data_IF_474931001317
#
_entry.id   IF_474931001317
#
_cell.length_a   1.000
_cell.length_b   1.000
_cell.length_c   1.000
_cell.angle_alpha   90.00
_cell.angle_beta   90.00
_cell.angle_gamma   90.00
#
_symmetry.space_group_name_H-M   'P 1'
#
loop_
_entity.id
_entity.type
_entity.pdbx_description
1 polymer ?
#
# COMPACT_ATOMS: atom_id res chain seq x y z
N UNK A 1 8.96 -28.52 31.75
CA UNK A 1 10.12 -29.59 32.60
C UNK A 1 11.06 -28.81 31.14
N UNK A 2 10.67 -29.09 29.90
CA UNK A 2 11.64 -28.47 28.63
C UNK A 2 12.60 -27.31 29.53
N UNK A 3 11.53 -26.31 29.79
CA UNK A 3 11.68 -24.68 30.18
C UNK A 3 12.87 -24.68 31.28
N UNK A 4 12.78 -25.70 32.41
CA UNK A 4 13.56 -25.55 33.36
C UNK A 4 15.25 -26.25 33.21
N UNK A 5 15.11 -27.61 32.41
CA UNK A 5 16.03 -28.36 31.89
C UNK A 5 17.30 -27.56 30.60
N UNK A 6 16.84 -26.61 29.62
CA UNK A 6 17.68 -25.90 29.00
C UNK A 6 18.46 -24.80 29.18
N UNK A 7 17.91 -24.16 30.18
CA UNK A 7 17.82 -22.93 31.20
C UNK A 7 18.86 -22.76 32.20
N UNK A 8 18.67 -24.24 32.69
CA UNK A 8 19.64 -23.93 34.00
C UNK A 8 21.01 -24.51 33.98
N UNK A 9 21.84 -24.61 32.88
CA UNK A 9 23.04 -25.62 32.51
C UNK A 9 23.58 -23.96 32.86
N UNK A 10 24.50 -23.71 33.42
CA UNK A 10 25.82 -22.72 33.14
C UNK A 10 26.75 -23.11 32.46
N UNK A 11 26.99 -22.62 31.35
CA UNK A 11 27.54 -22.99 30.03
C UNK A 11 28.73 -21.86 30.47
N UNK A 12 29.80 -22.88 30.70
CA UNK A 12 31.04 -21.61 30.27
C UNK A 12 31.56 -21.37 28.99
N UNK A 13 32.04 -19.80 29.43
CA UNK A 13 32.36 -18.78 28.06
C UNK A 13 33.36 -19.88 27.03
N UNK A 14 33.54 -20.61 27.33
CA UNK A 14 34.98 -21.28 26.52
C UNK A 14 34.06 -22.49 25.73
N UNK A 15 33.28 -22.92 25.80
CA UNK A 15 32.38 -24.27 24.44
C UNK A 15 31.74 -23.64 23.61
N UNK A 16 32.57 -23.47 22.29
CA UNK A 16 31.68 -22.83 21.50
C UNK A 16 30.66 -23.40 20.64
N UNK A 17 30.79 -24.54 20.66
CA UNK A 17 29.30 -25.73 20.37
C UNK A 17 28.18 -25.96 21.58
N UNK A 18 28.59 -25.42 22.87
CA UNK A 18 27.78 -25.62 23.84
C UNK A 18 26.78 -24.56 23.60
N UNK A 19 27.30 -23.14 23.65
CA UNK A 19 26.60 -22.07 23.03
C UNK A 19 26.04 -22.18 21.70
N UNK A 20 26.49 -22.95 20.30
CA UNK A 20 25.40 -23.11 19.30
C UNK A 20 24.13 -24.05 19.82
N UNK A 21 24.09 -24.83 20.51
CA UNK A 21 23.18 -25.87 20.71
C UNK A 21 22.08 -24.99 21.61
N UNK A 22 22.73 -24.26 22.72
CA UNK A 22 22.15 -23.25 23.12
C UNK A 22 21.15 -22.01 22.48
N UNK A 23 22.04 -21.98 21.65
CA UNK A 23 21.37 -20.95 20.43
C UNK A 23 20.22 -21.04 19.58
N UNK A 24 20.35 -22.57 19.39
CA UNK A 24 19.01 -23.53 18.20
C UNK A 24 18.43 -23.71 19.55
N UNK A 25 18.43 -24.32 20.36
CA UNK A 25 17.58 -24.87 21.32
C UNK A 25 16.08 -23.39 21.86
N UNK A 26 17.24 -22.23 22.09
CA UNK A 26 16.08 -21.06 22.09
C UNK A 26 15.27 -20.77 20.98
N UNK A 27 15.72 -20.43 19.87
CA UNK A 27 15.13 -20.45 18.51
C UNK A 27 13.91 -21.47 18.66
N UNK A 28 14.16 -22.90 18.54
CA UNK A 28 13.29 -23.94 18.23
C UNK A 28 11.90 -24.06 19.37
N UNK A 29 12.52 -23.70 20.61
CA UNK A 29 11.24 -23.49 21.87
C UNK A 29 10.48 -21.95 21.83
N UNK A 30 11.36 -20.98 21.10
CA UNK A 30 10.79 -20.07 20.72
C UNK A 30 9.36 -19.60 19.21
N UNK A 31 9.71 -21.07 18.77
CA UNK A 31 9.24 -21.59 17.39
C UNK A 31 7.82 -22.52 17.61
N UNK A 32 8.31 -22.87 18.92
CA UNK A 32 6.97 -23.72 19.50
C UNK A 32 5.81 -22.74 19.97
N UNK A 33 6.24 -21.87 20.80
CA UNK A 33 5.87 -21.00 21.54
C UNK A 33 5.04 -20.50 20.63
N UNK A 34 5.59 -19.90 19.96
CA UNK A 34 4.82 -18.76 18.51
C UNK A 34 3.66 -19.77 18.02
N UNK A 35 3.64 -20.91 17.68
CA UNK A 35 3.24 -22.16 17.09
C UNK A 35 2.03 -22.42 18.29
N UNK A 36 2.16 -22.69 19.91
CA UNK A 36 1.49 -22.60 20.30
C UNK A 36 0.32 -21.59 20.96
N UNK A 37 0.80 -19.78 20.41
CA UNK A 37 0.02 -18.89 20.68
C UNK A 37 0.12 -18.60 21.71
N UNK A 38 1.13 -18.84 22.59
CA UNK A 38 2.01 -18.43 24.16
C UNK A 38 2.87 -17.09 23.94
N UNK A 39 2.38 -15.99 24.09
CA UNK A 39 2.61 -14.84 24.06
C UNK A 39 3.34 -14.49 25.10
N UNK A 40 2.75 -14.62 26.42
CA UNK A 40 3.13 -13.88 27.53
C UNK A 40 4.75 -14.87 27.91
N UNK A 41 4.72 -16.39 27.38
CA UNK A 41 5.89 -17.10 28.03
C UNK A 41 6.90 -16.87 27.27
N UNK A 42 6.56 -16.58 25.40
CA UNK A 42 8.15 -16.19 24.43
C UNK A 42 8.76 -14.56 25.49
N UNK A 43 7.50 -13.73 25.69
CA UNK A 43 8.19 -12.66 26.18
C UNK A 43 8.79 -12.74 27.41
N UNK A 44 8.29 -13.56 28.43
CA UNK A 44 9.01 -14.12 29.61
C UNK A 44 10.21 -14.79 29.26
N UNK A 45 10.49 -15.72 28.14
CA UNK A 45 11.76 -16.50 27.31
C UNK A 45 12.81 -15.24 27.23
N UNK A 46 12.46 -14.07 26.39
CA UNK A 46 13.15 -13.39 25.84
C UNK A 46 13.86 -12.38 27.22
N UNK A 47 13.52 -12.29 28.34
CA UNK A 47 13.56 -11.58 29.86
C UNK A 47 14.82 -12.32 30.15
N UNK A 48 14.54 -13.47 30.29
CA UNK A 48 15.23 -14.99 31.06
C UNK A 48 16.41 -15.01 30.06
N UNK A 49 16.92 -14.68 28.39
CA UNK A 49 17.48 -15.38 28.14
C UNK A 49 18.64 -13.79 27.81
N UNK A 50 18.27 -12.96 28.24
CA UNK A 50 19.22 -11.40 28.58
C UNK A 50 20.46 -11.30 29.28
N UNK A 51 20.80 -12.61 30.33
CA UNK A 51 21.81 -12.57 31.14
C UNK A 51 23.05 -13.59 30.19
N UNK A 52 22.35 -14.33 29.35
CA UNK A 52 23.17 -15.42 28.56
C UNK A 52 23.73 -14.24 27.26
N UNK A 53 22.32 -13.48 26.76
CA UNK A 53 23.03 -12.35 25.36
C UNK A 53 24.35 -11.58 25.81
N UNK A 54 24.63 -11.84 27.23
CA UNK A 54 25.84 -10.79 27.90
C UNK A 54 27.24 -11.65 27.27
N UNK A 55 26.88 -12.71 27.21
CA UNK A 55 28.06 -14.20 27.14
C UNK A 55 28.28 -14.09 25.68
N UNK A 56 27.54 -14.14 25.15
CA UNK A 56 27.50 -14.47 23.49
C UNK A 56 27.87 -12.73 22.90
N UNK A 57 28.67 -13.26 21.79
CA UNK A 57 29.19 -12.23 20.85
C UNK A 57 27.82 -11.09 20.47
N UNK A 58 27.96 -9.99 20.21
CA UNK A 58 26.93 -8.86 19.83
C UNK A 58 26.53 -9.37 19.13
N UNK A 59 27.03 -9.84 17.62
CA UNK A 59 26.15 -10.12 16.49
C UNK A 59 25.38 -11.30 16.49
N UNK A 60 25.58 -12.24 17.51
CA UNK A 60 25.00 -13.66 17.42
C UNK A 60 24.08 -13.36 18.73
N UNK A 61 24.04 -12.79 19.40
CA UNK A 61 22.96 -11.83 20.19
C UNK A 61 22.05 -11.31 19.70
N UNK A 62 22.91 -9.84 18.41
CA UNK A 62 21.17 -9.16 17.69
C UNK A 62 20.82 -9.88 17.22
N UNK A 63 21.20 -11.39 16.11
CA UNK A 63 20.67 -12.24 15.33
C UNK A 63 19.18 -13.22 16.21
N UNK A 64 20.10 -13.44 17.14
CA UNK A 64 19.11 -14.67 18.06
C UNK A 64 18.01 -13.65 18.80
N UNK A 65 18.00 -12.10 19.06
CA UNK A 65 16.79 -11.37 19.35
C UNK A 65 16.23 -10.94 18.30
N UNK A 66 17.07 -10.51 16.95
CA UNK A 66 15.72 -10.63 16.14
C UNK A 66 15.02 -11.69 15.61
N UNK A 67 15.95 -12.70 15.61
CA UNK A 67 14.52 -13.80 15.24
C UNK A 67 13.59 -14.24 16.30
N UNK A 68 13.63 -13.75 17.71
CA UNK A 68 12.81 -13.74 18.47
C UNK A 68 11.39 -12.65 18.81
N UNK A 69 11.75 -12.09 18.00
CA UNK A 69 10.95 -10.94 17.88
C UNK A 69 10.12 -10.96 17.07
N UNK A 70 10.92 -11.70 15.46
CA UNK A 70 10.17 -11.99 14.34
C UNK A 70 9.22 -13.02 14.62
N UNK A 71 9.52 -13.62 15.42
CA UNK A 71 8.13 -14.67 15.73
C UNK A 71 7.46 -14.18 17.24
N UNK A 72 7.87 -13.30 17.58
CA UNK A 72 6.41 -12.43 18.54
C UNK A 72 5.94 -11.68 17.46
N UNK A 73 6.31 -11.35 16.55
CA UNK A 73 5.95 -10.24 15.89
C UNK A 73 4.29 -11.28 14.56
N UNK A 74 5.34 -12.40 14.13
CA UNK A 74 4.16 -13.06 13.47
C UNK A 74 2.98 -14.03 13.79
N UNK A 75 2.96 -14.03 15.46
CA UNK A 75 2.02 -14.22 16.21
C UNK A 75 0.94 -13.65 16.02
N UNK A 76 -0.37 -13.63 15.65
CA UNK A 76 -2.17 -13.34 15.35
C UNK A 76 -2.68 -12.99 16.88
N UNK A 77 -1.82 -13.96 18.06
CA UNK A 77 -3.09 -13.75 19.29
C UNK A 77 -2.14 -12.37 20.11
N UNK A 78 -1.34 -11.55 19.89
CA UNK A 78 -0.90 -10.85 20.91
C UNK A 78 -1.00 -9.63 20.90
N UNK A 79 -2.08 -9.79 22.01
CA UNK A 79 -2.86 -8.28 22.17
C UNK A 79 -2.36 -7.27 22.90
N UNK A 80 -1.47 -5.96 22.22
CA UNK A 80 -0.98 -5.11 22.80
C UNK A 80 0.16 -5.05 23.67
N UNK A 81 0.62 -6.05 24.26
CA UNK A 81 1.92 -6.62 24.92
C UNK A 81 3.12 -6.54 23.94
N UNK A 82 3.09 -6.58 22.84
CA UNK A 82 4.21 -6.83 21.61
C UNK A 82 4.59 -5.28 21.83
N UNK A 83 4.15 -4.10 21.83
CA UNK A 83 4.33 -3.07 21.91
C UNK A 83 5.72 -2.35 23.17
N UNK A 84 4.58 -2.85 24.07
CA UNK A 84 5.43 -2.55 25.25
C UNK A 84 6.82 -3.66 25.26
N UNK A 85 7.01 -4.59 25.31
CA UNK A 85 8.18 -6.09 24.80
C UNK A 85 9.26 -5.17 24.31
N UNK A 86 8.90 -4.41 22.60
CA UNK A 86 9.69 -4.05 21.84
C UNK A 86 10.37 -2.82 22.37
N UNK A 87 9.78 -2.23 23.01
CA UNK A 87 9.89 -0.78 23.81
C UNK A 87 10.92 -0.93 24.85
N UNK A 88 10.90 -1.68 25.80
CA UNK A 88 11.57 -2.52 26.33
C UNK A 88 13.04 -3.33 26.58
N UNK A 89 12.99 -3.74 24.79
CA UNK A 89 14.11 -4.34 24.10
C UNK A 89 15.14 -3.12 24.14
N UNK A 90 14.18 -2.02 23.20
CA UNK A 90 15.27 -1.08 22.45
C UNK A 90 15.23 -0.35 23.78
N UNK A 91 14.93 0.05 24.92
CA UNK A 91 15.77 0.48 25.86
C UNK A 91 16.93 -0.40 26.64
N UNK A 92 16.57 -1.55 26.53
CA UNK A 92 17.57 -2.77 26.81
C UNK A 92 18.51 -2.40 26.55
N UNK A 93 18.28 -2.35 24.81
CA UNK A 93 19.37 -2.18 23.91
C UNK A 93 20.41 -0.81 24.05
N UNK A 94 19.74 0.67 24.63
CA UNK A 94 20.25 1.39 24.71
C UNK A 94 21.13 1.38 25.67
N UNK A 95 20.53 0.87 26.71
CA UNK A 95 21.39 0.98 28.18
C UNK A 95 22.74 0.12 28.07
N UNK A 96 22.86 -1.07 27.27
CA UNK A 96 24.15 -1.82 27.00
C UNK A 96 24.83 -1.43 25.82
N UNK A 97 24.66 0.00 25.00
CA UNK A 97 25.30 0.84 24.27
C UNK A 97 25.33 -0.31 22.85
N UNK A 98 24.21 -0.91 22.66
CA UNK A 98 24.45 -2.14 21.35
C UNK A 98 23.41 -1.68 20.15
N UNK A 99 24.46 -0.86 19.66
CA UNK A 99 23.51 0.23 18.58
C UNK A 99 23.25 0.27 17.19
N UNK A 100 23.89 -1.18 16.86
CA UNK A 100 23.24 -1.84 15.69
C UNK A 100 21.69 -2.56 16.28
N UNK A 101 22.54 -3.32 17.02
CA UNK A 101 20.87 -3.87 17.39
C UNK A 101 19.58 -3.28 17.94
N UNK A 102 19.44 -1.71 19.24
CA UNK A 102 18.81 -1.04 19.02
C UNK A 102 18.29 -0.73 17.56
N UNK A 103 19.07 -0.29 16.57
CA UNK A 103 18.62 0.19 15.41
C UNK A 103 17.88 -0.53 14.54
N UNK A 104 17.83 -1.76 14.36
CA UNK A 104 17.05 -3.04 14.28
C UNK A 104 15.98 -3.31 14.97
N UNK A 105 15.98 -3.17 15.86
CA UNK A 105 14.49 -3.11 16.74
C UNK A 105 14.00 -1.74 16.56
N UNK A 106 14.18 -0.67 17.01
CA UNK A 106 13.65 0.57 16.02
C UNK A 106 12.53 0.53 15.03
N UNK A 107 13.46 -0.35 14.15
CA UNK A 107 12.59 -0.14 12.79
C UNK A 107 11.69 -1.21 13.03
N UNK A 108 11.85 -2.58 13.25
CA UNK A 108 11.19 -3.83 13.30
C UNK A 108 9.69 -2.82 14.16
N UNK A 109 10.01 -2.58 15.06
CA UNK A 109 9.01 -1.94 16.06
C UNK A 109 8.14 -0.67 14.96
N UNK A 110 8.69 -0.08 14.02
CA UNK A 110 7.81 0.27 12.85
C UNK A 110 7.09 -0.16 12.11
N UNK A 111 7.82 -1.28 11.62
CA UNK A 111 7.14 -1.99 10.82
C UNK A 111 5.96 -3.17 10.83
N UNK A 112 5.60 -2.89 12.32
CA UNK A 112 4.63 -3.69 12.39
C UNK A 112 3.24 -3.29 11.54
N UNK A 113 2.39 -4.01 10.87
CA UNK A 113 1.07 -3.96 10.37
C UNK A 113 0.26 -3.73 10.82
N UNK A 114 -0.21 -4.26 12.48
CA UNK A 114 -1.56 -4.84 12.95
C UNK A 114 -2.38 -3.18 13.35
N UNK A 115 -3.46 -3.38 13.09
CA UNK A 115 -4.23 -2.47 13.10
C UNK A 115 -4.89 -2.07 14.96
N UNK A 116 -3.85 -1.55 15.51
CA UNK A 116 -4.60 -0.91 16.98
C UNK A 116 -4.35 0.66 16.62
N UNK A 117 -5.36 1.26 17.84
CA UNK A 117 -5.38 2.70 17.69
C UNK A 117 -4.39 3.12 18.27
N UNK A 118 -3.19 2.58 18.63
CA UNK A 118 -1.60 2.79 18.64
C UNK A 118 -1.26 3.42 17.00
N UNK A 119 -1.64 3.19 16.32
CA UNK A 119 -1.09 2.94 14.35
C UNK A 119 -0.72 4.30 13.92
N UNK A 120 -2.15 5.56 14.47
CA UNK A 120 -2.19 6.52 14.27
C UNK A 120 -0.77 7.64 14.84
N UNK A 121 -0.31 6.58 16.07
CA UNK A 121 0.39 7.55 16.93
C UNK A 121 1.73 7.11 16.44
N UNK A 122 2.29 6.03 15.61
CA UNK A 122 3.48 5.18 15.14
C UNK A 122 3.64 6.22 14.24
N UNK A 123 2.40 6.07 13.52
CA UNK A 123 3.06 6.95 12.09
C UNK A 123 3.42 8.60 12.43
N UNK A 124 2.65 9.10 13.43
CA UNK A 124 2.92 10.76 13.71
C UNK A 124 4.34 10.50 14.38
N UNK A 125 4.77 9.41 14.96
CA UNK A 125 6.35 9.42 15.58
C UNK A 125 7.72 8.89 14.94
N UNK A 126 7.32 8.36 13.87
CA UNK A 126 8.41 7.67 12.75
C UNK A 126 8.73 9.14 11.91
N UNK A 127 8.26 9.94 11.78
CA UNK A 127 8.91 10.82 10.85
C UNK A 127 10.36 11.38 11.87
N UNK A 128 10.13 11.49 13.51
CA UNK A 128 10.95 12.05 13.97
C UNK A 128 11.91 11.03 14.66
N UNK A 129 11.85 9.88 14.74
CA UNK A 129 13.06 8.70 14.86
C UNK A 129 13.52 8.66 13.84
N UNK A 130 12.77 8.16 12.86
CA UNK A 130 13.33 8.05 11.19
C UNK A 130 14.56 8.71 10.59
N UNK A 131 13.95 10.11 11.27
CA UNK A 131 14.76 10.91 10.27
C UNK A 131 16.15 11.01 11.14
N UNK A 132 16.52 10.61 13.02
CA UNK A 132 17.68 10.61 13.69
C UNK A 132 18.23 9.39 13.45
N UNK A 133 17.52 8.25 12.98
CA UNK A 133 18.04 6.96 12.44
C UNK A 133 18.80 6.72 11.21
N UNK A 134 18.35 7.50 10.11
CA UNK A 134 18.67 8.03 8.64
C UNK A 134 20.24 8.34 8.85
N UNK A 135 20.19 9.83 9.87
CA UNK A 135 21.27 10.27 10.04
C UNK A 135 22.26 8.85 10.56
N UNK A 136 22.28 8.41 11.35
CA UNK A 136 22.62 7.32 12.27
C UNK A 136 23.38 6.21 11.08
N UNK A 137 22.66 5.72 10.12
CA UNK A 137 22.77 4.81 9.55
C UNK A 137 23.73 5.04 8.40
N UNK A 138 23.13 6.68 7.59
CA UNK A 138 24.02 6.62 6.96
C UNK A 138 25.74 7.02 7.26
N UNK A 139 26.18 7.30 8.58
CA UNK A 139 27.27 7.36 9.20
C UNK A 139 27.97 6.08 9.35
N UNK A 140 27.16 5.08 9.55
CA UNK A 140 27.44 3.58 9.60
C UNK A 140 27.91 3.10 8.64
N UNK A 141 27.65 3.45 7.21
CA UNK A 141 27.52 2.99 5.97
C UNK A 141 26.77 1.37 5.80
N UNK A 142 25.88 1.06 6.73
CA UNK A 142 24.85 0.40 6.38
C UNK A 142 23.57 -0.14 5.76
N UNK A 143 24.15 0.00 4.61
CA UNK A 143 22.97 -0.22 3.09
C UNK A 143 22.11 -0.89 3.03
N UNK A 144 21.94 -2.10 3.67
CA UNK A 144 20.96 -2.98 3.55
C UNK A 144 20.03 -2.46 4.55
N UNK A 145 20.21 -2.39 6.11
CA UNK A 145 18.91 -1.94 6.63
C UNK A 145 18.64 0.06 6.89
N UNK A 146 19.76 0.21 5.77
CA UNK A 146 19.23 1.99 5.25
C UNK A 146 17.92 1.66 3.98
N UNK A 147 18.19 1.05 3.40
CA UNK A 147 16.70 0.27 2.51
C UNK A 147 15.75 0.16 2.77
N UNK A 148 15.47 -0.76 4.28
CA UNK A 148 14.42 -1.20 4.68
C UNK A 148 13.96 -0.09 5.71
N UNK A 149 14.70 1.03 6.11
CA UNK A 149 14.35 2.45 6.96
C UNK A 149 13.56 3.32 5.79
N UNK A 150 14.25 3.31 4.89
CA UNK A 150 14.11 4.37 3.76
C UNK A 150 12.49 3.58 3.19
N UNK A 151 12.19 2.37 2.84
CA UNK A 151 10.92 1.56 2.48
C UNK A 151 9.75 1.90 3.87
N UNK A 152 10.47 1.88 5.08
CA UNK A 152 9.47 2.21 6.29
C UNK A 152 8.99 3.93 5.67
N UNK A 153 9.79 4.57 5.95
CA UNK A 153 9.45 5.78 5.40
C UNK A 153 8.70 6.34 4.51
N UNK A 154 9.02 5.51 3.55
CA UNK A 154 8.37 5.69 2.06
C UNK A 154 6.31 5.37 2.74
N UNK A 155 6.33 4.24 2.92
CA UNK A 155 5.29 3.43 3.48
C UNK A 155 4.21 4.24 4.90
N UNK A 156 5.12 5.07 5.39
CA UNK A 156 4.37 6.18 6.29
C UNK A 156 3.98 7.19 5.98
N UNK A 157 4.83 8.01 4.95
CA UNK A 157 4.32 9.01 4.21
C UNK A 157 2.83 8.65 3.67
N UNK A 158 3.31 7.41 2.95
CA UNK A 158 2.14 7.07 2.18
C UNK A 158 0.71 6.87 2.53
N UNK A 159 0.56 6.60 4.04
CA UNK A 159 -0.25 5.99 5.03
C UNK A 159 -0.56 7.81 5.74
N UNK A 160 0.34 8.54 6.10
CA UNK A 160 0.19 10.01 6.09
C UNK A 160 -0.80 10.55 4.19
N UNK A 161 -1.05 10.15 3.93
CA UNK A 161 -1.23 10.89 2.26
C UNK A 161 -0.34 12.15 1.53
N UNK A 162 1.25 11.88 2.27
CA UNK A 162 2.16 13.02 1.65
C UNK A 162 2.76 12.19 0.58
N UNK A 163 2.08 12.17 -0.69
CA UNK A 163 3.01 11.15 -1.54
C UNK A 163 3.90 11.65 -2.45
N UNK A 164 4.52 12.93 -2.46
CA UNK A 164 6.22 13.52 -2.75
C UNK A 164 6.85 13.32 -1.84
N UNK A 165 6.71 13.22 -0.69
CA UNK A 165 7.59 12.87 -0.30
C UNK A 165 8.52 11.18 0.36
N UNK A 166 6.90 10.04 -0.09
CA UNK A 166 6.43 9.22 0.11
C UNK A 166 7.31 8.92 -1.21
N UNK A 167 7.56 9.13 -2.45
CA UNK A 167 7.79 8.71 -3.57
C UNK A 167 9.53 9.34 -3.77
N UNK A 168 9.89 10.14 -2.84
CA UNK A 168 11.61 10.70 -2.75
C UNK A 168 12.36 9.89 -1.63
N UNK A 169 11.08 9.23 -0.80
CA UNK A 169 12.02 8.09 0.04
C UNK A 169 12.13 7.26 -0.78
N UNK A 170 11.00 6.44 -1.40
CA UNK A 170 11.50 5.26 -2.38
C UNK A 170 12.54 6.08 -3.55
N UNK A 171 12.38 6.24 -4.01
CA UNK A 171 13.48 6.69 -4.91
C UNK A 171 15.08 6.64 -4.28
N UNK A 172 15.19 6.99 -2.99
CA UNK A 172 16.77 7.31 -2.42
C UNK A 172 17.02 5.98 -1.83
N UNK A 173 15.58 4.97 -1.55
CA UNK A 173 15.70 3.13 -1.29
C UNK A 173 15.78 2.44 -2.40
N UNK A 174 15.66 2.72 -3.66
CA UNK A 174 15.77 2.16 -4.99
C UNK A 174 16.80 2.03 -5.07
N UNK A 175 17.56 3.85 -5.08
CA UNK A 175 19.01 3.77 -5.11
C UNK A 175 20.17 3.15 -4.85
N UNK A 176 19.42 3.28 -3.45
CA UNK A 176 20.58 2.40 -2.58
C UNK A 176 20.42 0.91 -2.41
N UNK A 177 19.51 0.25 -2.79
CA UNK A 177 19.16 -0.91 -3.11
C UNK A 177 19.97 -1.39 -4.55
N UNK A 178 20.04 -0.48 -5.48
CA UNK A 178 20.92 -1.22 -6.62
C UNK A 178 22.03 -1.26 -6.28
N UNK A 179 22.75 -0.29 -5.24
CA UNK A 179 24.03 -0.39 -5.02
C UNK A 179 24.57 -1.58 -4.39
N UNK A 180 23.88 -2.28 -3.87
CA UNK A 180 24.49 -3.57 -2.63
C UNK A 180 23.11 -4.98 -3.60
N UNK A 181 23.63 -5.90 -3.08
CA UNK A 181 23.02 -7.13 -3.17
C UNK A 181 21.59 -7.49 -2.46
N UNK A 182 20.34 -7.14 -2.97
CA UNK A 182 19.12 -6.91 -2.14
C UNK A 182 18.48 -8.36 -2.33
N UNK A 183 17.88 -8.68 -0.86
CA UNK A 183 17.41 -10.19 -1.03
C UNK A 183 15.93 -9.98 -1.77
N UNK A 184 15.57 -11.19 -2.64
CA UNK A 184 14.34 -11.07 -3.26
C UNK A 184 13.12 -11.06 -2.45
N UNK A 185 12.85 -10.55 -0.76
CA UNK A 185 12.03 -10.63 -0.43
C UNK A 185 11.70 -9.13 -0.15
N UNK A 186 12.81 -8.35 -0.01
CA UNK A 186 13.17 -6.89 0.16
C UNK A 186 12.90 -6.52 -1.55
N UNK A 187 13.28 -6.52 -1.98
CA UNK A 187 13.23 -6.35 -3.87
C UNK A 187 11.90 -6.23 -4.16
N UNK A 188 10.86 -7.23 -3.90
CA UNK A 188 9.38 -7.16 -4.06
C UNK A 188 8.97 -6.83 -2.66
N UNK A 189 8.97 -6.35 -1.71
CA UNK A 189 8.68 -5.03 -1.75
C UNK A 189 8.85 -3.52 -1.67
N UNK A 190 9.67 -3.40 -2.60
CA UNK A 190 10.15 -2.22 -3.46
C UNK A 190 9.30 -1.62 -4.22
N UNK A 191 9.48 -3.04 -5.30
CA UNK A 191 8.67 -2.91 -6.12
C UNK A 191 6.62 -2.66 -5.98
N UNK A 192 6.64 -3.21 -4.77
CA UNK A 192 4.79 -3.26 -4.35
C UNK A 192 5.04 -1.89 -4.10
N UNK A 193 6.04 -1.29 -3.59
CA UNK A 193 5.36 -0.08 -3.00
C UNK A 193 5.45 0.82 -3.58
N UNK A 194 6.32 0.80 -5.47
CA UNK A 194 6.59 1.41 -5.77
C UNK A 194 5.50 1.37 -6.98
N UNK A 195 5.02 0.35 -7.08
CA UNK A 195 3.27 0.12 -7.54
C UNK A 195 2.18 0.90 -7.13
N UNK A 196 2.34 0.75 -5.84
CA UNK A 196 1.34 1.82 -5.16
C UNK A 196 1.63 3.20 -5.35
N UNK A 197 2.71 3.66 -5.34
CA UNK A 197 2.57 4.65 -5.51
C UNK A 197 2.01 5.66 -6.79
N UNK A 198 2.34 4.53 -7.75
CA UNK A 198 2.67 5.13 -9.41
C UNK A 198 0.73 5.06 -9.31
N UNK A 199 -0.08 4.03 -8.79
CA UNK A 199 -1.50 4.01 -8.92
C UNK A 199 -1.89 4.90 -8.02
N UNK A 200 -1.75 5.80 -6.93
CA UNK A 200 -1.81 6.94 -6.00
C UNK A 200 -1.44 8.15 -6.72
N UNK A 201 -0.57 8.16 -6.95
CA UNK A 201 0.04 9.78 -7.70
C UNK A 201 -0.27 9.80 -9.06
N UNK A 202 0.29 9.29 -9.86
CA UNK A 202 0.72 9.54 -11.46
C UNK A 202 -1.00 8.85 -12.12
N UNK A 203 -1.76 8.13 -11.03
CA UNK A 203 -3.11 6.96 -12.19
C UNK A 203 -2.44 5.90 -13.07
N UNK A 204 -0.89 6.19 -13.10
CA UNK A 204 -0.32 5.05 -14.44
C UNK A 204 -0.64 3.70 -14.06
N UNK A 205 -1.75 3.12 -14.22
CA UNK A 205 -1.81 1.82 -14.17
C UNK A 205 -1.12 0.81 -14.73
N UNK A 206 -0.31 1.34 -15.55
CA UNK A 206 0.35 0.14 -16.75
C UNK A 206 1.38 0.09 -16.27
N UNK A 207 2.08 0.94 -15.68
CA UNK A 207 3.46 1.58 -14.91
C UNK A 207 3.29 0.56 -13.28
N UNK A 208 1.90 0.56 -12.87
CA UNK A 208 2.16 0.35 -11.57
C UNK A 208 1.18 -1.45 -11.82
N UNK A 209 0.82 -2.11 -12.48
CA UNK A 209 0.79 -3.08 -13.08
C UNK A 209 2.10 -3.89 -13.11
N UNK A 210 3.35 -3.58 -13.61
CA UNK A 210 4.18 -4.14 -14.12
C UNK A 210 5.27 -4.41 -12.73
N UNK A 211 4.99 -3.40 -12.21
CA UNK A 211 5.86 -3.17 -10.83
C UNK A 211 5.06 -4.13 -9.61
N UNK A 212 3.83 -4.50 -9.74
CA UNK A 212 2.94 -5.60 -8.99
C UNK A 212 3.11 -6.93 -9.59
N UNK A 213 3.68 -7.73 -10.58
CA UNK A 213 3.94 -8.17 -11.63
C UNK A 213 5.33 -8.78 -10.92
N UNK A 214 6.67 -7.61 -11.01
CA UNK A 214 7.56 -8.08 -10.42
C UNK A 214 7.53 -8.33 -9.02
N UNK A 215 6.77 -7.83 -8.30
CA UNK A 215 6.57 -8.17 -6.45
C UNK A 215 5.98 -9.57 -6.56
N UNK A 216 5.15 -9.92 -7.74
CA UNK A 216 4.06 -11.00 -7.30
C UNK A 216 5.31 -12.37 -7.78
N UNK A 217 6.20 -11.70 -8.50
CA UNK A 217 6.90 -13.03 -9.01
C UNK A 217 8.09 -12.97 -7.48
N UNK A 218 8.62 -11.97 -7.72
CA UNK A 218 9.74 -12.03 -5.88
C UNK A 218 8.76 -12.74 -5.04
N UNK A 219 7.96 -12.61 -4.39
CA UNK A 219 6.94 -13.31 -3.44
C UNK A 219 6.24 -14.83 -3.69
N UNK A 220 6.33 -14.90 -4.62
CA UNK A 220 6.07 -16.43 -5.47
C UNK A 220 7.18 -17.18 -4.99
N UNK A 221 8.82 -16.38 -5.83
CA UNK A 221 9.79 -17.23 -5.62
C UNK A 221 10.26 -18.01 -4.15
N UNK A 222 9.75 -17.24 -3.37
CA UNK A 222 9.93 -17.08 -1.65
C UNK A 222 8.85 -18.12 -0.75
N UNK A 223 7.83 -18.43 -1.62
CA UNK A 223 6.43 -18.75 -1.47
C UNK A 223 5.97 -18.02 0.27
N UNK A 224 5.79 -16.79 -0.43
CA UNK A 224 5.45 -15.98 0.75
C UNK A 224 3.84 -15.47 0.22
N UNK A 225 3.20 -15.15 1.52
CA UNK A 225 2.05 -15.31 1.12
C UNK A 225 1.34 -13.92 0.77
N UNK A 226 2.20 -12.95 0.69
CA UNK A 226 2.27 -11.65 0.24
C UNK A 226 2.29 -11.39 -0.73
N UNK A 227 2.50 -12.89 -1.91
CA UNK A 227 2.01 -12.92 -3.43
C UNK A 227 0.48 -12.28 -4.14
N UNK A 228 -0.66 -12.96 -2.63
CA UNK A 228 -1.85 -12.71 -3.23
C UNK A 228 -2.26 -11.55 -3.05
N UNK A 229 -1.57 -10.51 -2.21
CA UNK A 229 -1.75 -9.23 -2.30
C UNK A 229 -1.33 -8.29 -3.52
N UNK A 230 -0.11 -9.15 -3.84
CA UNK A 230 0.06 -8.56 -4.85
C UNK A 230 -0.41 -8.67 -6.43
N UNK A 231 -0.88 -9.92 -6.34
CA UNK A 231 -2.28 -10.59 -7.43
C UNK A 231 -3.38 -9.60 -7.30
N UNK A 232 -3.93 -9.49 -6.23
CA UNK A 232 -5.05 -8.34 -5.91
C UNK A 232 -4.71 -6.97 -6.60
N UNK A 233 -3.74 -6.74 -6.64
CA UNK A 233 -3.46 -5.37 -7.17
C UNK A 233 -2.98 -5.47 -8.79
N UNK A 234 -2.62 -6.62 -9.01
CA UNK A 234 -2.83 -6.64 -10.42
C UNK A 234 -3.85 -6.28 -11.19
N UNK A 235 -4.76 -7.40 -10.61
CA UNK A 235 -6.52 -7.83 -10.89
C UNK A 235 -6.93 -6.05 -10.32
N UNK A 236 -6.95 -5.28 -9.67
CA UNK A 236 -7.14 -3.77 -9.94
C UNK A 236 -6.64 -3.23 -10.77
N UNK A 237 -5.28 -3.06 -10.99
CA UNK A 237 -4.43 -2.91 -12.21
C UNK A 237 -5.61 -2.60 -13.59
N UNK A 238 -5.82 -3.93 -13.83
CA UNK A 238 -6.65 -4.75 -15.17
C UNK A 238 -8.09 -3.89 -14.93
N UNK A 239 -8.42 -3.86 -13.78
CA UNK A 239 -10.10 -3.35 -14.07
C UNK A 239 -10.21 -2.20 -14.32
N UNK A 240 -9.08 -0.79 -13.03
CA UNK A 240 -8.93 0.14 -13.64
C UNK A 240 -8.46 0.63 -15.04
N UNK A 241 -7.91 -0.31 -15.66
CA UNK A 241 -7.55 0.01 -17.08
C UNK A 241 -8.62 -0.34 -18.08
N UNK A 242 -9.71 -0.84 -17.50
CA UNK A 242 -10.96 -1.24 -18.59
C UNK A 242 -10.70 -2.40 -19.39
N UNK A 243 -9.54 -3.52 -18.79
CA UNK A 243 -9.27 -4.52 -19.78
C UNK A 243 -9.90 -5.93 -18.43
N UNK A 244 -11.15 -6.03 -19.02
CA UNK A 244 -12.13 -6.96 -18.27
C UNK A 244 -11.45 -8.52 -18.45
N UNK A 245 -11.40 -8.84 -20.14
CA UNK A 245 -11.05 -9.93 -20.30
C UNK A 245 -9.63 -10.27 -19.94
N UNK A 246 -8.51 -9.79 -20.20
CA UNK A 246 -7.22 -10.24 -19.13
C UNK A 246 -7.18 -10.37 -17.47
N UNK A 247 -8.14 -9.74 -17.06
CA UNK A 247 -8.46 -10.17 -15.80
C UNK A 247 -8.73 -11.65 -15.35
N UNK A 248 -9.82 -12.04 -16.43
CA UNK A 248 -9.88 -13.31 -16.34
C UNK A 248 -8.95 -13.94 -17.02
N UNK A 249 -8.13 -14.21 -17.98
CA UNK A 249 -6.61 -14.59 -18.59
C UNK A 249 -5.82 -14.59 -17.20
N UNK A 250 -5.80 -14.03 -16.30
CA UNK A 250 -4.80 -13.67 -15.22
C UNK A 250 -5.46 -14.81 -14.31
N UNK A 251 -6.31 -14.62 -13.83
CA UNK A 251 -6.90 -15.68 -12.76
C UNK A 251 -6.98 -17.29 -13.33
N UNK A 252 -7.21 -17.02 -14.72
CA UNK A 252 -7.14 -18.61 -14.98
C UNK A 252 -5.73 -19.27 -15.26
N UNK A 253 -4.47 -17.97 -14.89
CA UNK A 253 -3.42 -18.51 -15.41
C UNK A 253 -3.02 -19.68 -14.22
N UNK A 254 -2.23 -20.54 -15.06
CA UNK A 254 -1.51 -21.26 -13.80
C UNK A 254 -0.87 -21.24 -12.45
N UNK A 255 -0.27 -19.72 -12.29
CA UNK A 255 0.49 -19.30 -11.41
C UNK A 255 -0.62 -18.46 -10.55
N UNK A 256 -1.78 -18.20 -11.10
CA UNK A 256 -2.93 -17.54 -9.82
C UNK A 256 -4.01 -18.77 -9.55
N UNK A 257 -4.09 -19.48 -10.53
CA UNK A 257 -4.67 -21.02 -9.59
C UNK A 257 -4.03 -21.86 -8.33
N UNK A 258 -2.65 -21.26 -8.09
CA UNK A 258 -2.42 -21.41 -6.86
C UNK A 258 -2.46 -20.33 -5.76
N UNK A 259 -2.81 -19.29 -6.35
CA UNK A 259 -3.34 -18.35 -5.31
C UNK A 259 -5.18 -18.44 -5.17
N UNK A 260 -5.96 -19.09 -5.99
CA UNK A 260 -7.46 -18.97 -6.47
C UNK A 260 -8.03 -19.27 -4.80
N UNK A 261 -9.12 -18.06 -4.26
CA UNK A 261 -9.50 -18.12 -3.20
C UNK A 261 -10.53 -16.68 -3.10
N UNK A 262 -11.55 -16.82 -2.06
CA UNK A 262 -12.38 -15.95 -1.69
C UNK A 262 -12.10 -13.89 -2.30
N UNK A 263 -10.95 -14.03 -2.18
CA UNK A 263 -10.46 -12.59 -2.37
C UNK A 263 -10.14 -12.29 -4.16
N UNK A 264 -9.70 -13.73 -4.16
CA UNK A 264 -9.10 -13.37 -6.48
C UNK A 264 -10.58 -13.30 -6.60
N UNK A 265 -11.86 -14.02 -6.25
CA UNK A 265 -13.36 -14.15 -7.11
C UNK A 265 -13.80 -12.71 -6.50
N UNK A 266 -13.84 -11.77 -5.46
CA UNK A 266 -14.20 -10.55 -5.43
C UNK A 266 -13.84 -10.08 -6.10
N UNK A 267 -12.56 -9.70 -6.59
CA UNK A 267 -11.99 -9.12 -7.97
C UNK A 267 -12.81 -9.54 -9.33
N UNK A 268 -12.66 -10.76 -9.42
CA UNK A 268 -13.37 -10.96 -10.59
C UNK A 268 -15.22 -11.25 -10.64
N UNK A 269 -15.31 -11.21 -9.46
CA UNK A 269 -17.06 -10.14 -9.65
C UNK A 269 -16.93 -8.87 -10.08
N UNK A 270 -16.50 -8.13 -8.87
CA UNK A 270 -16.35 -6.51 -9.32
C UNK A 270 -15.50 -6.19 -10.87
N UNK A 271 -14.83 -7.01 -11.34
CA UNK A 271 -14.18 -6.86 -12.97
C UNK A 271 -15.63 -7.47 -13.81
N UNK A 272 -16.20 -7.98 -13.85
CA UNK A 272 -17.51 -8.51 -14.28
C UNK A 272 -18.45 -7.29 -14.17
N UNK A 273 -18.64 -6.49 -12.80
CA UNK A 273 -19.62 -5.73 -13.11
C UNK A 273 -19.51 -4.47 -13.66
N UNK A 274 -18.08 -4.12 -13.82
CA UNK A 274 -17.48 -3.22 -14.33
C UNK A 274 -17.39 -3.57 -16.05
N UNK A 275 -17.38 -4.31 -16.25
CA UNK A 275 -17.76 -5.14 -17.91
C UNK A 275 -19.07 -4.52 -18.19
N UNK A 276 -20.00 -5.09 -17.28
CA UNK A 276 -21.15 -5.12 -17.76
C UNK A 276 -21.92 -3.84 -17.26
N UNK A 277 -21.07 -2.66 -16.84
CA UNK A 277 -21.58 -1.27 -16.33
C UNK A 277 -22.95 -1.79 -15.39
N UNK A 278 -22.90 -2.73 -14.60
CA UNK A 278 -23.96 -2.84 -13.81
C UNK A 278 -23.17 -1.93 -12.36
N UNK A 279 -24.29 -1.13 -11.71
CA UNK A 279 -23.98 -0.71 -10.25
C UNK A 279 -24.81 -1.31 -9.08
N UNK A 280 -25.87 -2.16 -9.50
CA UNK A 280 -26.42 -3.37 -8.62
C UNK A 280 -25.48 -4.41 -8.66
N UNK A 281 -25.04 -5.00 -9.82
CA UNK A 281 -23.62 -6.11 -9.62
C UNK A 281 -22.51 -5.54 -8.79
N UNK A 282 -22.18 -4.27 -9.08
CA UNK A 282 -21.09 -4.20 -8.16
C UNK A 282 -21.33 -3.87 -6.91
N UNK A 283 -22.51 -3.24 -6.38
CA UNK A 283 -23.39 -3.13 -4.93
C UNK A 283 -23.04 -4.84 -4.75
N UNK A 284 -23.47 -5.75 -5.32
CA UNK A 284 -24.27 -6.99 -5.02
C UNK A 284 -22.34 -7.56 -4.34
N UNK A 285 -21.45 -7.18 -5.79
CA UNK A 285 -20.17 -7.40 -5.03
C UNK A 285 -19.47 -6.80 -3.83
N UNK A 286 -19.71 -5.76 -3.72
CA UNK A 286 -19.23 -5.11 -2.50
C UNK A 286 -20.10 -5.99 -1.09
N UNK A 287 -21.23 -5.95 -1.07
CA UNK A 287 -21.92 -6.37 0.10
C UNK A 287 -21.30 -8.21 0.01
N UNK A 288 -21.52 -9.37 -1.15
CA UNK A 288 -21.20 -10.26 -0.64
C UNK A 288 -19.49 -10.44 0.06
N UNK A 289 -18.70 -9.46 -0.37
CA UNK A 289 -17.15 -9.72 -0.08
C UNK A 289 -16.89 -8.53 0.60
N UNK A 290 -17.81 -8.22 1.84
CA UNK A 290 -17.13 -6.68 2.77
C UNK A 290 -16.15 -6.78 2.88
N UNK A 291 -15.62 -8.38 3.63
CA UNK A 291 -14.45 -8.74 4.23
C UNK A 291 -13.48 -8.30 3.85
N UNK A 292 -13.09 -9.14 2.58
CA UNK A 292 -12.23 -9.21 2.00
C UNK A 292 -11.71 -7.98 0.87
N UNK A 293 -12.66 -7.27 0.90
CA UNK A 293 -12.18 -6.33 0.11
C UNK A 293 -12.56 -5.02 0.53
N UNK A 294 -12.97 -4.35 2.28
CA UNK A 294 -12.46 -3.81 2.86
C UNK A 294 -11.52 -3.43 3.67
N UNK A 295 -11.07 -4.63 4.09
CA UNK A 295 -9.71 -4.83 4.97
C UNK A 295 -8.57 -4.21 4.19
N UNK A 296 -8.69 -4.09 2.77
CA UNK A 296 -7.21 -3.26 2.41
C UNK A 296 -7.68 -2.22 2.16
N UNK A 297 -7.04 -1.03 2.77
CA UNK A 297 -7.39 0.18 2.81
C UNK A 297 -7.32 1.03 1.26
N UNK A 298 -5.96 0.30 0.24
CA UNK A 298 -6.09 0.97 -0.93
C UNK A 298 -6.46 0.15 -1.77
N UNK A 299 -6.92 -1.03 -1.71
CA UNK A 299 -8.28 -1.14 -2.58
C UNK A 299 -9.43 -0.67 -2.37
N UNK A 300 -9.81 -0.58 -1.62
CA UNK A 300 -10.99 0.24 -0.74
C UNK A 300 -10.84 1.99 -1.20
N UNK A 301 -10.07 2.69 -1.63
CA UNK A 301 -9.98 3.65 -1.72
C UNK A 301 -10.18 3.64 -3.50
N UNK A 302 -9.49 2.88 -4.00
CA UNK A 302 -9.76 2.67 -5.54
C UNK A 302 -10.89 1.88 -6.15
N UNK A 303 -11.83 1.07 -5.22
CA UNK A 303 -13.25 1.11 -5.85
C UNK A 303 -13.99 1.73 -5.40
N UNK A 304 -13.91 2.75 -4.35
CA UNK A 304 -14.45 3.88 -4.15
C UNK A 304 -14.51 4.83 -5.87
N UNK A 305 -13.18 5.33 -6.58
CA UNK A 305 -12.97 6.06 -7.31
C UNK A 305 -13.66 4.99 -8.63
N UNK A 306 -13.37 3.90 -8.80
CA UNK A 306 -14.42 2.81 -9.54
C UNK A 306 -16.00 2.79 -9.36
N UNK A 307 -16.11 3.17 -8.24
CA UNK A 307 -17.76 3.18 -8.00
C UNK A 307 -17.99 4.63 -8.94
N UNK A 308 -17.46 5.60 -8.23
CA UNK A 308 -17.89 6.99 -8.98
C UNK A 308 -17.55 7.05 -10.62
N UNK A 309 -16.40 6.68 -11.07
CA UNK A 309 -16.68 6.45 -12.47
C UNK A 309 -17.87 5.48 -13.18
N UNK A 310 -18.28 4.77 -12.78
CA UNK A 310 -19.44 3.70 -13.27
C UNK A 310 -20.79 4.47 -12.77
N UNK A 311 -20.94 5.28 -11.86
CA UNK A 311 -22.18 6.15 -11.84
C UNK A 311 -21.74 7.34 -12.75
N UNK A 312 -20.54 8.09 -13.16
CA UNK A 312 -20.92 8.65 -14.04
C UNK A 312 -21.47 8.58 -15.20
N UNK A 313 -20.51 7.26 -15.22
CA UNK A 313 -21.22 6.70 -17.06
C UNK A 313 -22.43 6.44 -17.45
N UNK A 314 -22.92 5.68 -16.16
CA UNK A 314 -24.31 5.62 -16.23
C UNK A 314 -25.22 6.85 -16.37
N UNK A 315 -24.71 7.89 -15.79
CA UNK A 315 -25.61 8.99 -15.51
C UNK A 315 -25.42 9.58 -16.81
N UNK A 316 -24.76 9.64 -17.57
CA UNK A 316 -24.20 10.12 -18.56
C UNK A 316 -25.15 9.46 -19.59
N UNK A 317 -25.22 8.01 -20.02
CA UNK A 317 -25.59 7.40 -20.12
C UNK A 317 -27.28 7.28 -20.52
N UNK A 318 -27.99 8.08 -19.34
CA UNK A 318 -29.06 8.25 -19.16
C UNK A 318 -29.55 9.30 -19.57
N UNK A 319 -29.10 10.32 -19.22
CA UNK A 319 -29.03 12.24 -19.61
C UNK A 319 -28.98 12.35 -21.33
N UNK A 320 -27.86 11.31 -21.70
CA UNK A 320 -27.88 11.90 -23.07
C UNK A 320 -29.34 12.30 -24.08
N UNK A 321 -29.98 10.85 -24.17
CA UNK A 321 -30.98 11.27 -25.08
C UNK A 321 -31.94 12.59 -24.57
N UNK A 322 -31.79 13.15 -23.89
CA UNK A 322 -33.05 14.14 -23.52
C UNK A 322 -32.16 15.74 -23.02
N UNK A 323 -33.23 16.13 -23.60
CA UNK A 323 -32.87 17.65 -23.51
C UNK A 323 -33.37 18.30 -22.56
N UNK A 324 -34.17 18.11 -21.25
CA UNK A 324 -34.67 18.04 -20.08
C UNK A 324 -34.93 16.71 -19.26
N UNK A 325 -34.43 16.66 -18.08
CA UNK A 325 -34.34 15.61 -17.09
C UNK A 325 -34.71 16.52 -15.49
N UNK A 326 -35.73 15.54 -15.46
CA UNK A 326 -36.51 15.88 -13.53
C UNK A 326 -35.63 15.02 -12.84
N UNK A 327 -34.91 15.49 -12.25
CA UNK A 327 -34.07 15.22 -11.08
C UNK A 327 -34.59 14.35 -10.03
N UNK A 328 -36.11 15.38 -9.47
CA UNK A 328 -36.76 14.81 -8.53
C UNK A 328 -37.87 13.88 -8.92
N UNK A 329 -37.21 12.97 -9.53
CA UNK A 329 -38.47 11.36 -10.17
C UNK A 329 -38.34 11.05 -8.52
N UNK A 330 -39.85 10.87 -7.97
CA UNK A 330 -39.94 10.02 -6.55
C UNK A 330 -39.94 8.42 -6.68
N UNK A 331 -39.22 7.91 -6.02
CA UNK A 331 -39.06 6.61 -5.97
C UNK A 331 -40.02 5.50 -6.79
N UNK A 332 -40.97 5.54 -7.37
CA UNK A 332 -42.14 4.50 -7.32
C UNK A 332 -42.05 4.06 -9.18
N UNK A 333 -41.02 5.00 -10.01
CA UNK A 333 -41.20 4.72 -11.52
C UNK A 333 -39.72 4.53 -11.83
N UNK A 334 -38.65 4.63 -11.18
CA UNK A 334 -37.52 4.00 -11.41
C UNK A 334 -36.64 2.80 -11.16
N UNK A 335 -37.35 1.97 -11.56
CA UNK A 335 -36.99 0.64 -11.66
C UNK A 335 -35.74 0.42 -12.73
N UNK A 336 -35.14 1.74 -13.57
CA UNK A 336 -33.79 1.12 -13.98
C UNK A 336 -32.63 2.31 -13.57
N UNK A 337 -32.94 2.89 -12.89
CA UNK A 337 -31.13 4.09 -12.81
C UNK A 337 -30.29 4.28 -11.60
N UNK A 338 -30.78 4.40 -10.73
CA UNK A 338 -30.25 4.33 -9.43
C UNK A 338 -30.78 4.18 -8.30
N UNK A 339 -30.60 2.90 -7.65
CA UNK A 339 -31.47 2.12 -6.26
C UNK A 339 -31.17 2.84 -5.20
N UNK A 340 -30.14 3.39 -5.05
CA UNK A 340 -29.31 3.53 -3.61
C UNK A 340 -28.73 5.23 -3.43
N UNK A 341 -28.68 6.41 -4.17
CA UNK A 341 -28.03 7.46 -4.02
C UNK A 341 -29.44 8.26 -3.57
N UNK A 342 -29.13 8.85 -2.44
CA UNK A 342 -30.15 10.18 -1.76
C UNK A 342 -30.22 11.23 -3.29
N UNK A 343 -31.28 11.74 -3.47
CA UNK A 343 -31.28 13.02 -4.69
C UNK A 343 -30.22 14.26 -4.59
N UNK A 344 -29.86 14.77 -3.57
CA UNK A 344 -28.95 15.33 -2.69
C UNK A 344 -27.94 15.10 -3.44
N UNK A 345 -27.09 13.72 -3.09
CA UNK A 345 -25.70 13.08 -3.97
C UNK A 345 -25.82 12.97 -5.85
N UNK A 346 -26.58 12.41 -6.72
CA UNK A 346 -27.30 12.87 -7.32
C UNK A 346 -26.88 14.17 -8.35
N UNK A 347 -27.43 15.10 -7.54
CA UNK A 347 -27.46 16.73 -7.52
C UNK A 347 -25.94 16.92 -7.46
N UNK A 348 -25.22 16.60 -6.73
CA UNK A 348 -24.14 17.23 -6.39
C UNK A 348 -23.13 16.50 -7.25
N UNK A 349 -23.30 15.36 -7.85
CA UNK A 349 -22.69 14.88 -8.59
C UNK A 349 -22.54 15.42 -9.79
N UNK A 350 -24.05 15.28 -10.70
CA UNK A 350 -23.98 16.23 -11.81
C UNK A 350 -23.77 17.42 -11.88
N UNK A 351 -23.74 18.35 -10.76
CA UNK A 351 -23.31 19.62 -10.76
C UNK A 351 -21.95 19.28 -10.74
N UNK A 352 -20.99 19.00 -10.04
CA UNK A 352 -19.10 18.60 -10.52
C UNK A 352 -19.38 17.89 -12.11
N UNK A 353 -19.74 17.04 -12.71
CA UNK A 353 -19.70 16.83 -13.68
C UNK A 353 -20.17 17.84 -14.96
N UNK A 354 -20.71 19.22 -14.45
CA UNK A 354 -20.79 19.74 -15.22
C UNK A 354 -19.57 20.93 -15.41
N UNK A 355 -19.48 21.14 -14.51
CA UNK A 355 -18.37 21.65 -14.00
C UNK A 355 -16.91 20.91 -14.41
N UNK A 356 -16.83 20.22 -14.80
CA UNK A 356 -16.03 19.01 -15.26
C UNK A 356 -15.91 19.14 -16.51
N UNK A 357 -16.53 19.27 -16.86
CA UNK A 357 -17.27 19.84 -18.78
C UNK A 357 -17.36 18.05 -19.40
N UNK A 358 -18.02 17.41 -18.87
CA UNK A 358 -18.52 16.09 -18.59
C UNK A 358 -19.57 15.83 -19.92
N UNK A 359 -20.42 17.30 -19.61
CA UNK A 359 -21.34 17.59 -20.32
C UNK A 359 -21.92 18.73 -20.31
N UNK A 360 -22.74 19.49 -21.21
CA UNK A 360 -22.75 20.83 -21.01
C UNK A 360 -24.40 20.97 -20.77
N UNK A 361 -24.86 21.51 -19.50
CA UNK A 361 -25.80 21.88 -19.03
C UNK A 361 -25.99 22.46 -18.07
N UNK A 362 -27.45 23.04 -17.50
CA UNK A 362 -27.41 23.86 -16.33
C UNK A 362 -28.87 23.01 -15.39
N UNK A 363 -27.73 23.00 -13.92
CA UNK A 363 -28.74 22.38 -12.57
C UNK A 363 -29.93 23.22 -12.37
N UNK A 364 -30.87 23.43 -12.48
CA UNK A 364 -32.02 23.84 -11.97
C UNK A 364 -32.04 23.14 -10.83
N UNK A 365 -32.00 23.92 -8.90
CA UNK A 365 -32.08 23.27 -7.44
C UNK A 365 -33.43 23.61 -7.58
N UNK A 366 -33.99 24.89 -8.24
CA UNK A 366 -35.80 25.21 -7.03
C UNK A 366 -36.44 24.27 -7.62
N UNK A 367 -36.23 23.81 -9.26
CA UNK A 367 -37.75 23.01 -9.91
C UNK A 367 -36.89 21.62 -9.97
N UNK A 368 -35.64 21.38 -9.61
CA UNK A 368 -35.35 19.96 -9.69
C UNK A 368 -35.29 19.79 -11.01
N UNK A 369 -34.91 20.61 -11.67
CA UNK A 369 -35.18 20.03 -13.38
C UNK A 369 -33.27 20.36 -13.80
N UNK A 370 -32.78 19.35 -14.90
CA UNK A 370 -31.32 19.29 -15.47
C UNK A 370 -31.78 19.76 -17.14
N UNK A 371 -31.17 20.62 -17.42
CA UNK A 371 -31.34 21.02 -18.90
C UNK A 371 -29.79 20.73 -19.73
N UNK A 372 -29.95 19.67 -20.54
CA UNK A 372 -29.20 19.73 -21.62
C UNK A 372 -28.78 20.15 -22.46
N UNK A 373 -27.26 20.52 -23.26
CA UNK A 373 -27.23 21.84 -24.18
C UNK A 373 -26.45 20.44 -25.01
N UNK A 374 -26.44 20.36 -26.06
CA UNK A 374 -25.70 20.11 -27.63
C UNK A 374 -23.89 20.82 -27.19
N UNK A 375 -23.31 20.25 -27.56
CA UNK A 375 -21.91 20.17 -27.73
C UNK A 375 -21.64 21.81 -28.30
N UNK A 376 -21.36 22.76 -28.12
CA UNK A 376 -21.01 23.87 -29.19
C UNK A 376 -19.90 23.43 -30.44
N UNK A 377 -20.15 23.91 -31.60
CA UNK A 377 -19.49 23.32 -32.72
C UNK A 377 -18.42 24.21 -32.59
N UNK A 378 -17.76 23.42 -32.42
CA UNK A 378 -15.96 23.32 -32.55
C UNK A 378 -15.36 24.67 -33.90
N UNK A 379 -15.37 25.85 -33.33
CA UNK A 379 -14.77 26.92 -34.43
C UNK A 379 -13.08 26.32 -34.41
N UNK A 380 -13.26 25.82 -35.42
CA UNK A 380 -11.63 25.12 -36.11
C UNK A 380 -10.75 26.48 -36.47
N UNK A 381 -11.60 27.57 -37.00
CA UNK A 381 -10.99 28.66 -37.51
C UNK A 381 -10.28 29.41 -35.88
N UNK A 382 -10.89 29.57 -34.66
CA UNK A 382 -10.74 29.82 -33.64
C UNK A 382 -9.41 29.27 -33.13
N UNK A 383 -9.88 27.96 -33.17
CA UNK A 383 -8.37 27.48 -32.77
C UNK A 383 -7.50 27.04 -33.28
N UNK A 384 -7.06 26.92 -34.85
CA UNK A 384 -6.12 27.57 -35.92
C UNK A 384 -5.00 29.07 -35.64
N UNK A 385 -6.33 29.74 -35.63
CA UNK A 385 -5.74 31.19 -34.76
C UNK A 385 -4.83 31.48 -33.79
N UNK A 386 -5.39 30.47 -32.21
CA UNK A 386 -4.77 30.49 -31.42
C UNK A 386 -3.38 29.85 -31.35
N UNK A 387 -3.57 28.75 -32.49
CA UNK A 387 -2.28 27.81 -32.64
C UNK A 387 -1.12 29.01 -33.12
N UNK A 388 -1.71 29.71 -34.35
CA UNK A 388 -0.77 30.71 -35.14
C UNK A 388 -0.23 31.84 -33.69
N UNK A 389 -0.81 32.24 -33.04
CA UNK A 389 -0.36 33.08 -32.24
C UNK A 389 0.35 32.61 -31.15
N UNK A 390 0.41 31.44 -30.66
CA UNK A 390 1.08 30.70 -29.93
C UNK A 390 2.52 30.84 -30.77
N UNK A 391 2.87 30.37 -31.87
CA UNK A 391 3.50 29.91 -32.82
C UNK A 391 4.06 31.30 -33.08
N UNK A 392 3.40 32.27 -33.46
CA UNK A 392 4.15 32.97 -33.64
C UNK A 392 5.37 33.73 -31.78
N UNK A 393 4.56 33.96 -31.00
CA UNK A 393 5.23 33.95 -29.73
C UNK A 393 6.29 33.06 -29.26
N UNK A 394 6.20 32.16 -29.89
CA UNK A 394 7.53 30.88 -29.75
C UNK A 394 8.81 31.97 -30.62
N UNK A 395 8.54 32.20 -31.93
CA UNK A 395 9.29 32.60 -33.07
C UNK A 395 9.87 33.91 -32.27
N UNK A 396 8.70 34.68 -31.67
CA UNK A 396 10.01 36.01 -31.05
C UNK A 396 10.71 36.28 -30.18
N UNK A 397 10.26 35.03 -29.07
CA UNK A 397 10.86 34.48 -28.12
C UNK A 397 12.36 34.16 -28.42
N UNK A 398 12.61 33.01 -29.53
CA UNK A 398 13.71 32.50 -30.35
C UNK A 398 14.17 33.71 -31.07
N UNK A 399 14.02 34.56 -31.16
CA UNK A 399 14.32 35.86 -32.53
C UNK A 399 14.96 36.64 -31.49
N UNK A 400 14.46 37.03 -30.57
CA UNK A 400 14.79 37.64 -29.13
C UNK A 400 16.49 37.22 -28.09
N UNK A 401 15.74 35.90 -28.14
CA UNK A 401 16.95 35.00 -27.19
C UNK A 401 18.57 35.12 -28.19
N UNK A 402 17.70 35.08 -29.75
CA UNK A 402 19.17 35.26 -30.55
C UNK A 402 19.60 36.26 -30.80
N UNK A 403 18.84 37.49 -30.42
CA UNK A 403 19.29 38.96 -30.93
C UNK A 403 20.31 39.48 -29.22
N UNK A 404 19.64 38.79 -28.07
CA UNK A 404 20.59 38.75 -27.04
C UNK A 404 22.12 38.58 -27.31
N UNK A 405 22.21 37.36 -27.71
CA UNK A 405 23.64 36.71 -28.08
C UNK A 405 24.27 37.23 -29.04
N UNK A 406 24.21 38.09 -29.74
CA UNK A 406 24.78 39.13 -30.83
C UNK A 406 25.13 40.37 -30.31
N UNK A 407 24.62 40.61 -28.79
CA UNK A 407 24.92 42.03 -28.16
C UNK A 407 25.61 41.29 -26.89
#
# INVERSE_FOLDING_TARGET
LFHSFLVKRDVQENDEEAVQVKEQSILELGSLLAKTGQAEELGGLLKYVRPFLNSISKAKAARLVRSLLDLFLDMEAATGQEVDLCLECIEWAKSEKRTFLRQALEVRYSADPKPTQSRLQRFLFFPLLGSQLLRELKKMDDKALLVEVQLLESKTYHALSNLPKARAALTSARTTANAIYCPPKLQAALDMQSGIIHAAEEKDWKTAYSYFYEAFEGYDSIDNPKAITALKYMLLCKIMLNIPEDVQALVSGKLALRYAGRQTEALKCVAQASKNRSLADFEKALTDYKVELRDDPIINTHLAKLYDNLLEQNLIRVIEPFSRVQVNVSSEHTDMLVPLSPAAEVERKLSQMILDKKFHGILDQGEGVLIIFDEPPVDKTYEAALETIQNMSKVVDSLYNKAKKLT
#
